data_IF_831902366372
#
_entry.id   IF_831902366372
#
_cell.length_a   1.000
_cell.length_b   1.000
_cell.length_c   1.000
_cell.angle_alpha   90.00
_cell.angle_beta   90.00
_cell.angle_gamma   90.00
#
_symmetry.space_group_name_H-M   'P 1'
#
loop_
_entity.id
_entity.type
_entity.pdbx_description
1 polymer ?
#
# COMPACT_ATOMS: atom_id res chain seq x y z
N UNK A 1 6.92 -80.73 30.62
CA UNK A 1 7.86 -79.64 29.59
C UNK A 1 7.04 -77.96 29.74
N UNK A 2 7.76 -76.93 30.00
CA UNK A 2 6.84 -75.99 30.63
C UNK A 2 8.08 -74.96 29.28
N UNK A 3 7.00 -74.51 28.47
CA UNK A 3 7.77 -73.41 27.16
C UNK A 3 6.89 -72.14 27.31
N UNK A 4 7.58 -70.87 27.89
CA UNK A 4 7.33 -70.35 28.72
C UNK A 4 7.56 -68.56 27.21
N UNK A 5 6.66 -68.13 26.73
CA UNK A 5 6.64 -67.63 25.69
C UNK A 5 6.83 -65.97 26.13
N UNK A 6 7.95 -66.00 25.65
CA UNK A 6 8.61 -64.14 25.90
C UNK A 6 7.56 -63.11 25.26
N UNK A 7 6.81 -62.35 25.66
CA UNK A 7 6.08 -60.89 25.27
C UNK A 7 7.11 -60.08 24.91
N UNK A 8 7.83 -60.05 23.88
CA UNK A 8 8.15 -58.90 23.25
C UNK A 8 7.51 -57.46 22.95
N UNK A 9 7.56 -56.61 24.17
CA UNK A 9 7.12 -55.16 24.73
C UNK A 9 7.43 -54.63 23.23
N UNK A 10 6.80 -54.39 22.42
CA UNK A 10 7.61 -52.96 21.11
C UNK A 10 6.88 -51.76 21.81
N UNK A 11 8.41 -51.39 22.10
CA UNK A 11 8.34 -49.40 22.37
C UNK A 11 8.15 -48.92 21.54
N UNK A 12 7.14 -48.67 20.97
CA UNK A 12 6.69 -47.20 19.87
C UNK A 12 6.88 -46.32 19.99
N UNK A 13 8.03 -45.51 20.24
CA UNK A 13 8.48 -43.99 20.52
C UNK A 13 7.64 -43.46 19.46
N UNK A 14 6.29 -42.57 20.04
CA UNK A 14 6.10 -41.48 19.32
C UNK A 14 6.92 -40.49 19.19
N UNK A 15 7.16 -39.82 18.20
CA UNK A 15 7.84 -38.87 17.85
C UNK A 15 6.65 -37.46 17.77
N UNK A 16 6.36 -36.66 18.99
CA UNK A 16 5.42 -35.46 18.88
C UNK A 16 6.49 -34.35 18.52
N UNK A 17 6.26 -34.27 17.00
CA UNK A 17 6.82 -33.39 16.44
C UNK A 17 5.73 -31.73 16.37
N UNK A 18 6.09 -30.75 17.10
CA UNK A 18 5.88 -29.55 17.79
C UNK A 18 6.82 -28.89 16.43
N UNK A 19 5.57 -28.70 15.57
CA UNK A 19 5.23 -27.69 14.55
C UNK A 19 5.58 -26.52 14.78
N UNK A 20 6.87 -25.73 15.55
CA UNK A 20 6.73 -24.58 15.87
C UNK A 20 6.07 -23.40 14.68
N UNK A 21 4.90 -23.40 14.40
CA UNK A 21 4.17 -21.93 14.10
C UNK A 21 4.73 -20.74 14.34
N UNK A 22 5.80 -20.43 13.59
CA UNK A 22 5.69 -18.79 14.18
C UNK A 22 4.78 -17.57 13.41
N UNK A 23 3.92 -17.22 14.10
CA UNK A 23 3.40 -16.73 13.51
C UNK A 23 3.31 -15.58 13.58
N UNK A 24 3.36 -14.98 12.49
CA UNK A 24 4.33 -13.26 11.85
C UNK A 24 2.96 -12.24 12.65
N UNK A 25 3.40 -11.76 13.64
CA UNK A 25 2.21 -11.05 14.45
C UNK A 25 2.17 -9.37 13.71
N UNK A 26 1.16 -8.68 13.36
CA UNK A 26 0.84 -7.25 13.09
C UNK A 26 1.82 -6.54 13.99
N UNK A 27 2.49 -5.50 13.49
CA UNK A 27 3.80 -4.77 14.29
C UNK A 27 3.13 -3.59 13.56
N UNK A 28 3.06 -2.39 14.58
CA UNK A 28 2.93 -0.72 13.75
C UNK A 28 4.10 0.07 14.67
N UNK A 29 4.92 0.42 13.79
CA UNK A 29 5.54 1.82 14.28
C UNK A 29 5.31 3.03 13.79
N UNK A 30 5.74 3.54 14.47
CA UNK A 30 4.88 4.96 14.61
C UNK A 30 6.18 6.24 14.50
N UNK A 31 5.76 7.17 12.93
CA UNK A 31 7.16 8.21 13.17
C UNK A 31 6.76 9.74 13.69
N UNK A 32 7.25 10.93 13.48
CA UNK A 32 6.92 11.66 14.39
C UNK A 32 5.88 12.84 13.77
N UNK A 33 6.12 14.00 14.33
CA UNK A 33 5.44 15.27 13.97
C UNK A 33 5.81 16.24 13.21
N UNK A 34 5.13 16.89 12.59
CA UNK A 34 5.66 18.41 11.39
C UNK A 34 4.54 18.90 11.11
N UNK A 35 5.60 20.66 10.75
CA UNK A 35 4.45 21.43 10.69
C UNK A 35 4.51 21.66 9.34
N UNK A 36 2.95 21.48 8.18
CA UNK A 36 2.38 21.88 7.55
C UNK A 36 2.47 23.02 7.07
N UNK A 37 3.48 23.78 5.79
CA UNK A 37 3.12 24.99 5.43
C UNK A 37 3.65 25.14 4.48
N UNK A 38 2.79 26.56 3.95
CA UNK A 38 1.80 26.72 2.87
C UNK A 38 3.12 26.09 1.41
N UNK A 39 2.94 25.51 -0.01
CA UNK A 39 3.53 25.72 -1.16
C UNK A 39 4.69 24.85 -0.68
N UNK A 40 5.12 24.07 0.37
CA UNK A 40 5.64 23.38 0.76
C UNK A 40 5.73 21.81 0.85
N UNK A 41 6.86 21.26 0.44
CA UNK A 41 6.69 19.79 0.63
C UNK A 41 7.40 19.27 2.17
N UNK A 42 7.01 18.66 2.97
CA UNK A 42 7.76 18.00 4.08
C UNK A 42 7.69 16.52 4.25
N UNK A 43 8.86 15.92 4.43
CA UNK A 43 9.07 14.22 4.67
C UNK A 43 9.00 13.96 6.33
N UNK A 44 8.40 13.33 6.28
CA UNK A 44 8.81 12.83 7.92
C UNK A 44 8.72 11.59 8.16
N UNK A 45 10.20 11.15 8.37
CA UNK A 45 10.79 9.85 8.46
C UNK A 45 9.82 9.10 9.95
N UNK A 46 9.95 7.23 9.41
CA UNK A 46 9.73 6.83 10.23
C UNK A 46 10.82 5.91 10.22
N UNK A 47 11.45 5.14 11.13
CA UNK A 47 12.13 3.80 11.14
C UNK A 47 11.63 2.29 11.36
N UNK A 48 11.42 1.68 10.49
CA UNK A 48 11.27 0.06 10.54
C UNK A 48 12.53 -0.83 10.52
N UNK A 49 12.19 -1.73 12.12
CA UNK A 49 13.46 -2.42 12.19
C UNK A 49 13.12 -3.87 13.33
N UNK A 50 13.32 -4.58 13.10
CA UNK A 50 12.79 -5.91 14.01
C UNK A 50 11.56 -6.51 13.35
N UNK A 51 11.69 -6.28 12.12
CA UNK A 51 9.98 -7.47 11.75
C UNK A 51 11.00 -8.58 11.36
N UNK A 52 10.23 -9.77 11.47
CA UNK A 52 10.75 -11.19 11.64
C UNK A 52 11.23 -11.69 9.61
N UNK A 53 10.10 -10.89 9.40
CA UNK A 53 10.66 -11.05 7.61
C UNK A 53 11.73 -9.94 7.48
N UNK A 54 12.06 -10.02 6.36
CA UNK A 54 13.05 -9.57 5.42
C UNK A 54 12.51 -9.14 4.11
N UNK A 55 11.82 -9.57 3.90
CA UNK A 55 11.12 -9.51 2.48
C UNK A 55 9.10 -9.44 3.01
N UNK A 56 8.55 -8.37 2.24
CA UNK A 56 7.35 -8.41 2.26
C UNK A 56 6.22 -8.38 1.04
N UNK A 57 5.26 -9.42 0.92
CA UNK A 57 4.89 -9.45 -0.41
C UNK A 57 3.28 -9.35 0.30
N UNK A 58 2.61 -9.51 -0.78
CA UNK A 58 0.76 -9.08 -1.02
C UNK A 58 0.02 -10.48 -0.47
N UNK A 59 0.62 -11.39 -0.15
CA UNK A 59 0.32 -12.96 0.19
C UNK A 59 0.21 -13.13 1.21
N UNK A 60 1.46 -13.11 2.40
CA UNK A 60 1.98 -13.74 3.22
C UNK A 60 1.73 -12.72 4.55
N UNK A 61 2.52 -11.31 3.73
CA UNK A 61 3.23 -10.62 4.90
C UNK A 61 3.85 -9.38 4.47
N UNK A 62 3.43 -8.11 4.65
CA UNK A 62 3.73 -6.86 4.43
C UNK A 62 2.63 -5.83 5.00
N UNK A 63 3.10 -4.63 4.32
CA UNK A 63 2.33 -3.40 4.80
C UNK A 63 0.19 -3.85 4.99
N UNK A 64 -0.01 -3.76 5.73
CA UNK A 64 -1.52 -3.56 5.50
C UNK A 64 -2.38 -2.11 5.84
N UNK A 65 -1.45 -0.95 6.52
CA UNK A 65 -2.23 0.10 7.07
C UNK A 65 -0.85 1.61 7.10
N UNK A 66 -1.93 2.09 7.12
CA UNK A 66 -0.40 4.10 6.97
C UNK A 66 -2.13 4.68 8.35
N UNK A 67 -1.93 4.92 9.06
CA UNK A 67 -2.61 5.68 10.01
C UNK A 67 -2.11 7.25 10.22
N UNK A 68 -2.68 8.02 10.20
CA UNK A 68 -1.75 9.81 10.59
C UNK A 68 -3.44 10.54 11.10
N UNK A 69 -3.15 11.31 12.09
CA UNK A 69 -3.64 12.53 12.69
C UNK A 69 -2.75 13.94 12.21
N UNK A 70 -3.70 14.86 11.50
CA UNK A 70 -3.85 15.51 10.64
C UNK A 70 -4.57 16.95 11.68
N UNK A 71 -3.71 18.06 11.64
CA UNK A 71 -4.88 19.65 11.92
C UNK A 71 -3.91 20.10 10.69
N UNK A 72 -5.69 20.55 10.36
CA UNK A 72 -4.66 21.37 8.94
C UNK A 72 -6.71 22.40 8.74
N UNK A 73 -6.63 23.58 8.30
CA UNK A 73 -7.81 24.70 7.99
C UNK A 73 -8.38 24.25 6.79
N UNK A 74 -7.21 23.46 5.93
CA UNK A 74 -8.18 23.12 4.08
C UNK A 74 -7.59 22.09 3.95
N UNK A 75 -8.41 20.75 4.14
CA UNK A 75 -7.32 19.56 3.43
C UNK A 75 -7.43 18.78 2.55
N UNK A 76 -8.36 19.90 1.37
CA UNK A 76 -7.99 19.64 -0.06
C UNK A 76 -6.98 20.37 -0.55
N UNK A 77 -6.45 20.76 0.15
CA UNK A 77 -4.85 21.33 -0.22
C UNK A 77 -3.57 20.56 -0.34
N UNK A 78 -4.05 19.54 0.53
CA UNK A 78 -2.86 18.23 0.76
C UNK A 78 -3.16 17.27 -0.32
N UNK A 79 -1.51 16.80 -0.41
CA UNK A 79 -1.52 15.30 -1.37
C UNK A 79 -0.67 14.86 -0.21
N UNK A 80 -1.23 13.57 0.08
CA UNK A 80 -0.01 13.15 0.90
C UNK A 80 0.33 11.37 0.04
N UNK A 81 1.62 11.12 0.47
CA UNK A 81 1.78 9.91 0.13
C UNK A 81 3.18 9.20 0.88
N UNK A 82 3.04 8.05 1.03
CA UNK A 82 4.31 6.84 1.55
C UNK A 82 5.26 6.09 0.48
N UNK A 83 6.37 6.66 1.05
CA UNK A 83 7.52 6.15 0.29
C UNK A 83 8.20 5.04 1.47
N UNK A 84 8.54 3.97 0.74
CA UNK A 84 9.27 2.73 0.92
C UNK A 84 10.81 3.02 0.59
N UNK A 85 11.38 2.03 0.97
CA UNK A 85 12.67 2.27 1.52
C UNK A 85 13.73 1.62 0.32
N UNK A 86 12.95 1.49 -1.52
CA UNK A 86 13.43 1.24 -2.26
C UNK A 86 13.01 2.09 -2.92
N UNK A 87 12.51 3.42 -2.49
CA UNK A 87 11.69 4.33 -3.17
C UNK A 87 10.31 4.55 -3.90
N UNK A 88 10.46 3.40 -3.57
CA UNK A 88 8.17 3.04 -4.31
C UNK A 88 7.83 4.40 -3.54
N UNK A 89 7.07 4.97 -4.03
CA UNK A 89 5.82 6.12 -3.92
C UNK A 89 4.17 5.52 -4.23
N UNK A 90 3.88 5.70 -3.21
CA UNK A 90 2.13 5.75 -3.51
C UNK A 90 1.49 7.06 -3.17
N UNK A 91 0.58 7.45 -3.94
CA UNK A 91 -0.35 8.57 -3.69
C UNK A 91 -1.59 7.83 -2.28
N UNK A 92 -1.37 8.02 -0.93
CA UNK A 92 -2.53 8.16 -0.38
C UNK A 92 -3.68 8.86 -0.32
N UNK A 93 -3.96 9.43 -0.90
CA UNK A 93 -4.65 10.89 -1.33
C UNK A 93 -3.98 11.88 -1.90
N UNK A 94 -5.32 12.89 -2.12
CA UNK A 94 -4.91 14.15 -2.72
C UNK A 94 -6.42 14.74 -3.07
N UNK A 95 -6.18 16.40 -2.99
CA UNK A 95 -7.17 17.16 -3.21
C UNK A 95 -8.61 16.63 -2.70
N UNK A 96 -8.79 16.01 -1.02
CA UNK A 96 -9.92 15.53 -1.14
C UNK A 96 -10.48 16.19 0.25
N UNK A 97 -11.97 16.48 0.16
CA UNK A 97 -12.87 16.85 1.59
C UNK A 97 -12.85 18.19 1.09
N UNK A 98 -12.65 19.16 0.57
CA UNK A 98 -12.76 20.38 -0.23
C UNK A 98 -12.45 21.31 1.15
N UNK A 99 -13.04 21.99 1.66
CA UNK A 99 -12.80 23.03 2.62
C UNK A 99 -13.07 22.80 4.12
N UNK A 100 -13.28 21.38 4.37
CA UNK A 100 -13.33 20.70 5.68
C UNK A 100 -11.95 20.80 6.16
N UNK A 101 -11.68 20.82 7.85
CA UNK A 101 -10.70 20.67 8.67
C UNK A 101 -10.77 19.52 8.89
N UNK A 102 -9.37 19.13 9.21
CA UNK A 102 -8.60 17.62 10.19
C UNK A 102 -8.88 16.63 9.48
N UNK A 103 -8.04 15.58 10.10
CA UNK A 103 -7.99 13.95 9.79
C UNK A 103 -7.87 13.59 11.23
N UNK A 104 -8.85 13.13 11.43
CA UNK A 104 -8.68 13.08 13.54
C UNK A 104 -8.50 11.31 13.06
N UNK A 105 -7.47 10.75 13.65
CA UNK A 105 -6.94 8.99 13.44
C UNK A 105 -7.63 8.72 12.40
N UNK A 106 -6.99 9.15 11.30
CA UNK A 106 -7.39 8.23 10.33
C UNK A 106 -6.40 7.56 9.60
N UNK A 107 -6.86 6.04 8.81
CA UNK A 107 -6.45 4.88 9.00
C UNK A 107 -6.64 4.83 6.96
N UNK A 108 -5.40 4.08 6.70
CA UNK A 108 -5.66 3.55 5.14
C UNK A 108 -5.34 2.50 4.95
N UNK A 109 -6.54 1.56 4.37
CA UNK A 109 -5.80 0.37 4.19
C UNK A 109 -6.89 -0.40 3.41
N UNK A 110 -6.61 -1.35 2.08
CA UNK A 110 -6.90 -1.32 0.91
C UNK A 110 -8.46 -2.46 0.97
N UNK A 111 -8.99 -3.26 2.37
CA UNK A 111 -9.63 -3.67 2.80
C UNK A 111 -11.42 -2.73 3.51
N UNK A 112 -10.87 -1.56 3.16
CA UNK A 112 -11.68 -0.43 4.15
C UNK A 112 -13.04 -0.31 3.70
N UNK A 113 -13.81 -0.21 4.05
CA UNK A 113 -15.51 0.05 3.38
C UNK A 113 -15.92 0.58 2.51
N UNK A 114 -14.82 1.96 2.64
CA UNK A 114 -15.53 3.22 1.74
C UNK A 114 -14.13 4.00 1.13
N UNK A 115 -13.85 4.56 0.14
CA UNK A 115 -12.45 5.09 -0.42
C UNK A 115 -12.29 6.45 0.09
N UNK A 116 -11.01 6.85 0.44
CA UNK A 116 -11.03 8.06 1.00
C UNK A 116 -11.81 9.37 -0.12
N UNK A 117 -11.59 9.36 -1.00
CA UNK A 117 -12.53 10.12 -1.95
C UNK A 117 -13.73 10.67 -1.62
N UNK A 118 -14.66 9.27 -0.84
CA UNK A 118 -15.84 9.57 -0.67
C UNK A 118 -16.36 10.23 0.60
N UNK A 119 -15.12 10.38 1.26
CA UNK A 119 -14.96 10.51 2.89
C UNK A 119 -15.44 12.15 3.17
N UNK A 120 -15.07 12.81 4.13
CA UNK A 120 -15.46 14.10 4.34
C UNK A 120 -14.81 14.78 5.46
N UNK A 121 -14.35 15.49 5.70
CA UNK A 121 -13.45 16.21 7.29
C UNK A 121 -14.11 16.32 8.15
N UNK A 122 -13.91 15.46 9.41
CA UNK A 122 -12.62 15.51 9.93
C UNK A 122 -12.58 13.83 9.65
N UNK A 123 -12.40 13.51 8.36
CA UNK A 123 -11.68 12.02 8.08
C UNK A 123 -11.46 10.74 9.18
N UNK A 124 -12.55 10.63 9.56
CA UNK A 124 -12.40 9.21 11.05
C UNK A 124 -12.49 8.01 10.57
N UNK A 125 -11.77 7.39 11.22
CA UNK A 125 -12.14 6.18 11.24
C UNK A 125 -10.84 5.37 9.78
N UNK A 126 -11.51 4.24 8.67
CA UNK A 126 -10.17 3.70 8.23
C UNK A 126 -10.96 3.84 6.22
N UNK A 127 -10.61 4.15 6.15
CA UNK A 127 -10.63 4.42 3.89
C UNK A 127 -9.98 3.72 3.54
N UNK A 128 -10.05 2.98 2.13
CA UNK A 128 -9.51 3.28 1.35
C UNK A 128 -8.80 4.16 0.60
N UNK A 129 -7.39 3.81 0.28
CA UNK A 129 -6.16 4.94 -0.25
C UNK A 129 -6.72 5.21 -1.44
N UNK A 130 -6.16 6.44 -2.38
CA UNK A 130 -6.62 6.87 -3.79
C UNK A 130 -5.40 5.56 -4.63
N UNK A 131 -3.92 5.52 -4.22
CA UNK A 131 -3.27 4.95 -4.43
C UNK A 131 -2.97 3.57 -3.88
N UNK A 132 -2.84 2.44 -4.75
CA UNK A 132 -2.73 1.09 -4.23
C UNK A 132 -1.62 0.60 -3.23
N UNK A 133 -2.06 -0.19 -2.00
CA UNK A 133 -0.46 0.24 -0.69
C UNK A 133 0.27 -1.11 -1.25
N UNK A 134 -0.68 -1.67 -2.04
CA UNK A 134 0.25 -3.16 -1.81
C UNK A 134 1.67 -3.29 -3.25
N UNK A 135 1.78 -2.32 -3.94
CA UNK A 135 2.66 -1.98 -4.33
C UNK A 135 3.92 -1.88 -3.99
N UNK A 136 4.10 -1.64 -2.79
CA UNK A 136 5.75 -1.60 -1.67
C UNK A 136 5.35 -3.34 -1.52
N UNK A 137 4.63 -3.74 -1.46
CA UNK A 137 4.69 -5.50 -1.31
C UNK A 137 5.41 -6.30 -2.14
N UNK A 138 6.42 -5.65 -2.84
CA UNK A 138 6.72 -6.01 -4.35
C UNK A 138 8.05 -6.87 -3.88
N UNK A 139 8.13 -8.06 -2.33
CA UNK A 139 9.37 -8.59 -2.51
C UNK A 139 10.61 -7.91 -1.80
N UNK A 140 10.28 -6.06 -1.21
CA UNK A 140 11.71 -6.09 -1.01
C UNK A 140 11.73 -5.99 0.46
N UNK A 141 12.66 -5.30 0.99
CA UNK A 141 13.09 -5.50 2.69
C UNK A 141 12.16 -3.97 3.49
N UNK A 142 11.64 -4.78 3.84
CA UNK A 142 10.88 -2.90 4.81
C UNK A 142 11.53 -2.52 5.86
N UNK A 143 12.78 -2.87 6.47
CA UNK A 143 13.39 -2.13 7.02
C UNK A 143 14.02 -1.52 6.59
N UNK A 144 13.96 0.15 7.46
CA UNK A 144 14.85 1.16 6.50
C UNK A 144 13.99 2.20 6.95
N UNK A 145 14.33 3.00 6.57
CA UNK A 145 13.95 4.35 6.47
C UNK A 145 12.94 4.63 5.63
N UNK A 146 11.04 4.71 6.06
CA UNK A 146 10.00 5.61 5.15
C UNK A 146 9.81 6.55 5.38
N UNK A 147 8.65 7.58 5.35
CA UNK A 147 8.23 8.56 4.33
C UNK A 147 7.13 8.73 4.69
N UNK A 148 6.63 9.43 5.28
CA UNK A 148 5.37 10.49 4.84
C UNK A 148 5.64 11.49 4.26
N UNK A 149 5.08 11.64 2.98
CA UNK A 149 5.69 12.77 2.08
C UNK A 149 4.24 13.89 2.28
N UNK A 150 4.29 14.73 2.80
CA UNK A 150 3.03 15.74 2.78
C UNK A 150 3.68 17.04 1.50
N UNK A 151 2.87 17.27 1.12
CA UNK A 151 2.47 18.49 -0.13
C UNK A 151 1.08 19.28 0.15
N UNK A 152 1.66 20.63 0.93
CA UNK A 152 1.15 21.71 0.58
C UNK A 152 0.76 22.25 -0.56
N UNK A 153 -0.71 22.40 -1.36
CA UNK A 153 -0.67 23.07 -2.84
C UNK A 153 -1.19 24.54 -2.94
N UNK A 154 -1.66 25.22 -1.44
CA UNK A 154 -2.44 26.69 -1.36
C UNK A 154 -1.91 26.93 -0.52
N UNK A 155 -1.62 28.16 -0.63
CA UNK A 155 -1.24 29.37 0.58
C UNK A 155 -2.58 29.89 1.31
N UNK A 156 -2.49 30.37 2.77
CA UNK A 156 -3.25 30.98 3.65
C UNK A 156 -3.91 29.50 4.60
N UNK A 157 -3.89 28.65 4.42
CA UNK A 157 -4.07 27.28 5.36
C UNK A 157 -2.96 26.89 5.62
N UNK A 158 -3.04 26.32 6.94
CA UNK A 158 -1.27 25.69 7.22
C UNK A 158 -2.31 24.78 8.43
N UNK A 159 -0.94 23.62 8.82
CA UNK A 159 -0.75 22.73 9.76
C UNK A 159 0.07 22.06 10.60
N UNK A 160 -0.35 20.50 11.01
CA UNK A 160 0.45 20.13 11.54
C UNK A 160 0.34 18.52 11.78
N UNK A 161 1.42 17.59 11.03
CA UNK A 161 0.83 16.55 11.53
C UNK A 161 1.38 16.05 12.57
N UNK A 162 0.61 15.52 13.86
CA UNK A 162 0.76 15.81 14.76
C UNK A 162 1.22 14.01 14.48
N UNK A 163 0.89 12.90 14.39
CA UNK A 163 1.38 11.60 14.09
C UNK A 163 1.49 11.25 13.26
N UNK A 164 1.71 9.68 12.91
CA UNK A 164 1.72 8.79 12.22
C UNK A 164 2.00 7.57 12.03
N UNK A 165 1.58 6.22 11.21
CA UNK A 165 2.33 5.39 11.85
C UNK A 165 1.94 4.14 10.69
N UNK A 166 2.74 3.19 10.64
CA UNK A 166 2.33 2.20 9.44
C UNK A 166 2.11 0.74 10.44
N UNK A 167 1.55 -0.34 9.57
CA UNK A 167 1.30 -1.39 10.37
C UNK A 167 1.92 -2.45 9.37
N UNK A 168 2.68 -3.75 9.23
CA UNK A 168 2.94 -4.53 8.75
C UNK A 168 2.41 -6.02 9.36
N UNK A 169 1.70 -7.38 8.66
CA UNK A 169 1.04 -8.18 9.62
C UNK A 169 0.41 -8.62 7.99
N UNK A 170 0.07 -9.96 8.33
CA UNK A 170 -0.15 -10.91 7.65
C UNK A 170 -1.62 -11.02 6.67
N UNK A 171 -2.04 -10.20 6.96
CA UNK A 171 -3.69 -9.34 5.91
C UNK A 171 -2.73 -8.16 4.95
N UNK A 172 -1.79 -8.21 4.23
CA UNK A 172 -1.15 -7.21 3.45
C UNK A 172 -2.10 -6.28 2.13
N UNK A 173 -1.83 -5.33 2.46
CA UNK A 173 -2.44 -5.02 1.33
C UNK A 173 -1.93 -5.75 -0.35
N UNK A 174 -3.35 -5.37 -1.46
CA UNK A 174 -2.76 -6.19 -2.23
C UNK A 174 -2.85 -5.01 -3.50
N UNK A 175 -2.27 -5.33 -4.88
CA UNK A 175 -2.56 -4.38 -6.02
C UNK A 175 -3.16 -5.06 -7.03
N UNK A 176 -3.65 -4.23 -7.49
CA UNK A 176 -4.53 -4.88 -8.94
C UNK A 176 -3.22 -4.71 -9.96
N UNK A 177 -2.70 -5.16 -10.61
CA UNK A 177 -1.96 -5.73 -11.60
C UNK A 177 -2.81 -6.09 -12.35
N UNK A 178 -3.10 -4.59 -13.33
CA UNK A 178 -3.46 -5.09 -15.09
C UNK A 178 -2.89 -5.46 -15.97
N UNK A 179 -3.03 -7.09 -16.08
CA UNK A 179 -1.94 -7.90 -17.07
C UNK A 179 -2.99 -8.17 -18.06
N UNK A 180 -4.32 -8.67 -18.18
CA UNK A 180 -5.31 -9.07 -18.89
C UNK A 180 -6.78 -8.56 -18.75
N UNK A 181 -7.27 -8.82 -20.39
CA UNK A 181 -8.54 -8.30 -20.27
C UNK A 181 -9.49 -9.07 -21.33
N UNK A 182 -11.04 -9.55 -21.13
CA UNK A 182 -11.41 -9.97 -22.15
C UNK A 182 -12.02 -8.81 -23.14
N UNK A 183 -11.78 -7.81 -22.93
CA UNK A 183 -12.05 -6.62 -23.67
C UNK A 183 -10.78 -6.08 -24.51
N UNK A 184 -10.64 -5.34 -25.62
CA UNK A 184 -9.49 -4.78 -26.24
C UNK A 184 -9.01 -3.84 -25.24
N UNK A 185 -7.24 -3.88 -25.16
CA UNK A 185 -7.10 -2.98 -23.97
C UNK A 185 -6.11 -2.05 -25.00
N UNK A 186 -6.49 -0.77 -24.48
CA UNK A 186 -6.24 0.42 -25.08
C UNK A 186 -4.62 0.89 -24.27
N UNK A 187 -3.54 1.01 -25.05
CA UNK A 187 -2.59 1.06 -24.43
C UNK A 187 -1.97 2.96 -24.78
N UNK A 188 -1.85 3.56 -24.44
CA UNK A 188 -0.99 5.18 -24.26
C UNK A 188 0.17 5.23 -23.76
N UNK A 189 0.86 5.66 -24.62
CA UNK A 189 2.55 6.20 -24.03
C UNK A 189 2.67 7.39 -24.47
N UNK A 190 2.86 8.16 -22.92
CA UNK A 190 3.15 9.62 -22.63
C UNK A 190 4.84 9.67 -23.16
N UNK A 191 5.23 8.47 -23.35
CA UNK A 191 7.12 8.72 -23.55
C UNK A 191 7.29 9.39 -22.13
N UNK A 192 7.28 9.00 -20.79
CA UNK A 192 7.34 9.49 -19.67
C UNK A 192 7.25 10.98 -19.37
N UNK A 193 6.36 11.40 -20.28
CA UNK A 193 5.18 12.69 -20.07
C UNK A 193 4.31 12.98 -18.55
N UNK A 194 4.38 13.57 -18.23
CA UNK A 194 3.17 13.21 -17.24
C UNK A 194 2.23 14.51 -17.78
N UNK A 195 0.60 13.55 -17.86
CA UNK A 195 -0.33 14.15 -18.38
C UNK A 195 -0.81 15.30 -17.48
N UNK A 196 -0.59 16.66 -18.51
CA UNK A 196 -1.27 17.97 -17.65
C UNK A 196 -1.94 18.51 -18.70
N UNK A 197 -2.84 19.07 -18.39
CA UNK A 197 -4.18 19.93 -19.47
C UNK A 197 -3.95 20.70 -20.00
N UNK A 198 -2.75 21.59 -19.92
CA UNK A 198 -2.22 22.61 -21.21
C UNK A 198 -0.55 23.00 -19.82
N UNK A 199 0.17 22.41 -21.34
CA UNK A 199 -0.62 22.36 -23.02
C UNK A 199 -0.22 21.05 -22.49
N UNK A 200 -1.22 20.36 -24.14
CA UNK A 200 -1.47 19.17 -24.23
C UNK A 200 0.02 18.37 -24.93
N UNK A 201 0.01 17.37 -24.50
CA UNK A 201 1.18 16.19 -24.46
C UNK A 201 0.92 15.40 -25.66
N UNK A 202 1.78 15.40 -26.59
CA UNK A 202 1.57 13.73 -27.72
C UNK A 202 2.37 12.85 -26.94
N UNK A 203 1.24 12.03 -27.19
CA UNK A 203 1.18 10.52 -26.82
C UNK A 203 1.03 9.82 -28.22
N UNK A 204 1.45 8.22 -28.06
CA UNK A 204 1.39 7.12 -28.84
C UNK A 204 0.29 6.15 -28.36
N UNK A 205 -0.74 5.96 -29.25
CA UNK A 205 -1.61 5.48 -28.69
C UNK A 205 -2.01 3.88 -29.53
N UNK A 206 -1.89 2.74 -29.08
CA UNK A 206 -2.16 1.38 -29.77
C UNK A 206 -3.29 0.47 -28.93
N UNK A 207 -3.58 -0.71 -29.86
CA UNK A 207 -4.60 -1.38 -29.33
C UNK A 207 -4.04 -2.81 -29.41
N UNK A 208 -4.53 -3.78 -28.08
CA UNK A 208 -3.94 -5.44 -28.24
C UNK A 208 -5.36 -5.77 -28.00
N UNK A 209 -5.76 -6.79 -29.46
CA UNK A 209 -7.46 -7.09 -29.55
C UNK A 209 -7.10 -8.25 -30.40
N UNK A 210 -6.79 -9.47 -29.68
CA UNK A 210 -6.70 -10.71 -30.19
C UNK A 210 -7.72 -11.65 -30.97
N UNK A 211 -9.08 -10.76 -30.83
CA UNK A 211 -10.16 -11.21 -31.51
C UNK A 211 -11.07 -11.30 -30.58
N UNK A 212 -12.88 -11.72 -31.24
CA UNK A 212 -13.85 -12.23 -30.03
C UNK A 212 -13.55 -13.12 -29.19
N UNK A 213 -13.79 -13.43 -27.75
CA UNK A 213 -13.64 -14.55 -27.49
C UNK A 213 -12.09 -14.80 -26.86
N UNK A 214 -11.25 -14.32 -27.35
CA UNK A 214 -9.52 -14.29 -27.15
C UNK A 214 -9.45 -13.40 -26.09
N UNK A 215 -9.01 -14.07 -24.85
CA UNK A 215 -8.23 -12.79 -23.90
C UNK A 215 -7.23 -12.24 -24.39
N UNK A 216 -6.96 -10.87 -23.88
CA UNK A 216 -5.75 -9.89 -24.33
C UNK A 216 -4.86 -9.40 -23.18
N UNK A 217 -3.25 -9.97 -23.37
CA UNK A 217 -2.78 -9.56 -22.35
C UNK A 217 -1.49 -8.92 -22.62
N UNK A 218 -1.18 -7.75 -21.51
CA UNK A 218 -0.38 -6.28 -21.79
C UNK A 218 0.89 -7.14 -22.43
N UNK A 219 1.39 -8.16 -22.31
CA UNK A 219 2.75 -8.63 -23.13
C UNK A 219 2.29 -8.94 -24.17
N UNK A 220 0.97 -9.00 -25.16
CA UNK A 220 1.09 -9.23 -26.33
C UNK A 220 1.12 -8.03 -27.30
N UNK A 221 1.28 -7.96 -28.40
CA UNK A 221 2.00 -6.87 -29.27
C UNK A 221 0.96 -5.68 -29.43
N UNK A 222 1.16 -4.91 -29.66
CA UNK A 222 -0.16 -3.79 -30.18
C UNK A 222 -0.21 -4.29 -31.63
N UNK A 223 -1.53 -4.30 -31.89
CA UNK A 223 -2.05 -4.84 -32.84
C UNK A 223 -3.22 -4.18 -34.09
N UNK A 224 -3.38 -3.15 -33.50
CA UNK A 224 -4.27 -1.81 -33.68
C UNK A 224 -3.39 -0.46 -33.43
N UNK A 225 -4.01 0.23 -34.28
CA UNK A 225 -2.61 1.85 -34.23
C UNK A 225 -3.86 2.61 -35.13
#
# INVERSE_FOLDING_TARGET
MNTNPQTMLSKTLSLLFIACFFQLSARTFTGGSGAILDLQTINIPLNVSGLSSNSINTVNFGLQEVCMDITHTYVSDLTVSLIAPDATVIELFSSIGGGGDDMQNTCLQEDAPAVISSGSAPFVGSYQPMGQMGLVNNTQNPSGQWFLRIYDSYNADQGTLNTWSITFGNNPAGYFAFGESDLPIVVINTNGQAIVDDPKIVADMGIIYNGVGVRNYMTDPMNRV
#
